data_IF_899176507224
#
_entry.id   IF_899176507224
#
_cell.length_a   1.000
_cell.length_b   1.000
_cell.length_c   1.000
_cell.angle_alpha   90.00
_cell.angle_beta   90.00
_cell.angle_gamma   90.00
#
_symmetry.space_group_name_H-M   'P 1'
#
loop_
_entity.id
_entity.type
_entity.pdbx_description
1 polymer ?
#
# COMPACT_ATOMS: atom_id res chain seq x y z
N UNK A 1 11.32 -28.45 -18.70
CA UNK A 1 9.97 -28.42 -18.09
C UNK A 1 9.02 -27.78 -18.90
N UNK A 2 8.23 -28.24 -18.94
CA UNK A 2 7.05 -27.34 -20.08
C UNK A 2 6.18 -26.71 -18.85
N UNK A 3 5.20 -26.04 -19.86
CA UNK A 3 4.60 -24.32 -18.80
C UNK A 3 3.19 -25.53 -17.85
N UNK A 4 2.60 -26.95 -18.51
CA UNK A 4 2.02 -27.76 -17.36
C UNK A 4 2.74 -28.34 -16.22
N UNK A 5 4.64 -28.73 -16.38
CA UNK A 5 4.57 -29.14 -15.16
C UNK A 5 5.44 -28.25 -14.15
N UNK A 6 5.38 -26.69 -14.84
CA UNK A 6 5.57 -25.82 -13.44
C UNK A 6 4.49 -25.27 -13.06
N UNK A 7 3.18 -25.35 -14.13
CA UNK A 7 1.36 -24.92 -13.29
C UNK A 7 1.28 -25.95 -12.56
N UNK A 8 1.62 -27.39 -12.76
CA UNK A 8 1.35 -28.76 -11.41
C UNK A 8 2.34 -28.42 -10.45
N UNK A 9 3.49 -27.85 -10.47
CA UNK A 9 4.46 -28.01 -9.14
C UNK A 9 4.11 -26.70 -8.89
N UNK A 10 3.51 -25.84 -9.12
CA UNK A 10 2.81 -24.26 -8.21
C UNK A 10 1.82 -24.38 -7.69
N UNK A 11 0.74 -25.20 -8.26
CA UNK A 11 -0.39 -25.92 -7.49
C UNK A 11 -0.06 -26.97 -6.26
N UNK A 12 0.40 -27.48 -6.81
CA UNK A 12 0.80 -28.39 -5.26
C UNK A 12 2.20 -27.71 -4.25
N UNK A 13 2.50 -26.65 -4.74
CA UNK A 13 3.39 -25.99 -3.36
C UNK A 13 1.93 -25.08 -2.62
N UNK A 14 1.09 -24.09 -3.87
CA UNK A 14 0.29 -23.73 -3.04
C UNK A 14 -1.07 -24.91 -2.25
N UNK A 15 -1.26 -25.83 -2.70
CA UNK A 15 -1.25 -26.97 -1.38
C UNK A 15 -0.72 -26.96 -0.52
N UNK A 16 0.39 -27.08 -0.30
CA UNK A 16 1.55 -26.81 1.20
C UNK A 16 1.27 -25.67 1.88
N UNK A 17 0.74 -24.63 1.06
CA UNK A 17 0.85 -23.17 1.61
C UNK A 17 -1.77 -23.17 2.11
N UNK A 18 -1.31 -24.16 2.18
CA UNK A 18 -3.25 -24.45 2.48
C UNK A 18 -4.20 -24.16 1.02
N UNK A 19 -3.75 -23.66 0.22
CA UNK A 19 -5.21 -23.09 -0.64
C UNK A 19 -5.51 -24.70 -1.37
N UNK A 20 -6.91 -24.27 -1.05
CA UNK A 20 -8.12 -25.26 -1.62
C UNK A 20 -7.82 -25.49 -2.66
N UNK A 21 -7.28 -26.06 -3.45
CA UNK A 21 -7.62 -26.66 -5.32
C UNK A 21 -8.71 -27.08 -5.43
N UNK A 22 -9.19 -26.39 -6.69
CA UNK A 22 -10.37 -26.52 -7.14
C UNK A 22 -10.93 -26.74 -8.77
N UNK A 23 -10.18 -27.77 -8.63
CA UNK A 23 -10.07 -28.37 -10.17
C UNK A 23 -11.66 -28.10 -11.16
N UNK A 24 -12.96 -28.13 -10.11
CA UNK A 24 -13.83 -28.12 -10.59
C UNK A 24 -14.59 -26.59 -11.28
N UNK A 25 -13.93 -25.76 -10.57
CA UNK A 25 -13.91 -24.49 -11.46
C UNK A 25 -13.40 -24.05 -12.46
N UNK A 26 -13.41 -24.68 -13.55
CA UNK A 26 -13.41 -24.35 -14.94
C UNK A 26 -14.06 -22.89 -15.95
N UNK A 27 -15.46 -22.77 -15.78
CA UNK A 27 -16.19 -21.69 -16.20
C UNK A 27 -16.83 -20.59 -15.20
N UNK A 28 -16.98 -19.44 -16.23
CA UNK A 28 -18.00 -18.85 -15.22
C UNK A 28 -18.82 -18.80 -13.96
N UNK A 29 -19.86 -20.45 -14.83
CA UNK A 29 -20.75 -20.80 -13.82
C UNK A 29 -20.50 -21.31 -12.62
N UNK A 30 -19.30 -21.99 -12.89
CA UNK A 30 -18.88 -22.59 -11.63
C UNK A 30 -18.39 -21.56 -11.10
N UNK A 31 -17.78 -20.26 -10.77
CA UNK A 31 -16.82 -19.29 -10.55
C UNK A 31 -17.65 -18.93 -9.69
N UNK A 32 -18.91 -18.04 -10.59
CA UNK A 32 -20.05 -17.79 -9.92
C UNK A 32 -20.64 -18.21 -8.90
N UNK A 33 -20.90 -19.35 -9.14
CA UNK A 33 -21.71 -20.31 -7.78
C UNK A 33 -20.71 -20.16 -7.03
N UNK A 34 -18.79 -20.24 -6.52
CA UNK A 34 -18.07 -20.92 -5.69
C UNK A 34 -18.16 -19.22 -5.07
N UNK A 35 -18.41 -18.04 -6.16
CA UNK A 35 -18.44 -16.91 -5.23
C UNK A 35 -19.48 -16.74 -3.92
N UNK A 36 -20.99 -17.37 -4.57
CA UNK A 36 -22.27 -16.70 -3.75
C UNK A 36 -21.56 -17.86 -2.55
N UNK A 37 -21.24 -19.16 -2.52
CA UNK A 37 -20.90 -20.10 -1.34
C UNK A 37 -20.46 -19.08 -0.34
N UNK A 38 -18.79 -18.42 -0.70
CA UNK A 38 -17.91 -18.13 0.03
C UNK A 38 -18.28 -16.29 0.59
N UNK A 39 -19.38 -15.87 -0.59
CA UNK A 39 -19.62 -14.81 -0.18
C UNK A 39 -20.73 -14.72 1.55
N UNK A 40 -21.77 -15.25 0.92
CA UNK A 40 -22.55 -16.23 1.82
C UNK A 40 -22.32 -16.36 3.25
N UNK A 41 -21.40 -17.67 3.21
CA UNK A 41 -20.71 -18.12 4.29
C UNK A 41 -19.89 -16.67 4.96
N UNK A 42 -19.18 -15.78 4.44
CA UNK A 42 -18.40 -14.71 4.85
C UNK A 42 -19.59 -13.76 5.80
N UNK A 43 -19.97 -13.61 4.86
CA UNK A 43 -21.41 -12.24 5.79
C UNK A 43 -22.66 -13.10 6.69
N UNK A 44 -22.43 -14.19 6.64
CA UNK A 44 -23.31 -15.04 6.99
C UNK A 44 -24.98 -14.53 6.32
N UNK A 45 -25.12 -14.64 5.46
CA UNK A 45 -26.64 -14.52 4.68
C UNK A 45 -26.75 -15.76 3.99
N UNK A 46 -28.15 -15.78 3.62
CA UNK A 46 -28.37 -16.73 2.62
C UNK A 46 -29.43 -15.40 1.51
N UNK A 47 -28.59 -15.58 0.18
CA UNK A 47 -29.10 -14.56 -0.79
C UNK A 47 -30.19 -15.55 -1.78
N UNK A 48 -31.16 -14.98 -1.95
CA UNK A 48 -32.33 -15.47 -3.22
C UNK A 48 -31.73 -15.20 -5.03
N UNK A 49 -31.99 -15.75 -5.57
CA UNK A 49 -31.34 -16.16 -6.84
C UNK A 49 -31.28 -14.51 -7.60
N UNK A 50 -32.63 -14.07 -7.28
CA UNK A 50 -32.62 -12.74 -7.68
C UNK A 50 -31.56 -11.49 -6.81
N UNK A 51 -31.46 -12.06 -5.88
CA UNK A 51 -30.64 -10.80 -4.98
C UNK A 51 -29.17 -10.78 -5.18
N UNK A 52 -28.81 -12.33 -5.48
CA UNK A 52 -27.28 -13.00 -6.15
C UNK A 52 -27.04 -11.91 -7.46
N UNK A 53 -28.20 -12.01 -8.31
CA UNK A 53 -28.19 -11.40 -9.74
C UNK A 53 -27.82 -10.09 -9.56
N UNK A 54 -28.68 -9.47 -8.54
CA UNK A 54 -28.74 -7.55 -8.40
C UNK A 54 -27.29 -7.41 -7.81
N UNK A 55 -26.67 -8.24 -7.19
CA UNK A 55 -25.58 -8.38 -6.49
C UNK A 55 -24.27 -7.97 -7.43
N UNK A 56 -24.39 -9.13 -8.04
CA UNK A 56 -23.30 -9.32 -9.32
C UNK A 56 -23.31 -8.33 -10.39
N UNK A 57 -24.37 -8.08 -10.64
CA UNK A 57 -24.73 -6.00 -11.21
C UNK A 57 -24.16 -5.58 -10.41
N UNK A 58 -24.58 -5.12 -9.35
CA UNK A 58 -23.41 -3.85 -8.55
C UNK A 58 -22.25 -3.70 -8.46
N UNK A 59 -21.65 -4.97 -8.50
CA UNK A 59 -20.02 -5.62 -8.19
C UNK A 59 -19.33 -5.50 -9.16
N UNK A 60 -20.22 -5.77 -10.59
CA UNK A 60 -18.82 -6.07 -11.41
C UNK A 60 -18.83 -4.56 -12.47
N UNK A 61 -17.82 -4.33 -12.34
CA UNK A 61 -16.86 -2.77 -12.93
C UNK A 61 -15.98 -3.35 -14.09
N UNK A 62 -16.68 -2.60 -15.17
CA UNK A 62 -15.75 -2.60 -16.37
C UNK A 62 -13.93 -1.44 -15.48
N UNK A 63 -14.71 -0.42 -14.49
CA UNK A 63 -13.48 0.50 -14.01
C UNK A 63 -12.47 -0.36 -13.06
N UNK A 64 -11.48 -0.80 -13.27
CA UNK A 64 -10.13 -1.26 -12.46
C UNK A 64 -10.17 -0.54 -11.13
N UNK A 65 -10.12 0.86 -10.97
CA UNK A 65 -10.37 1.71 -9.81
C UNK A 65 -11.21 1.19 -9.15
N UNK A 66 -12.59 1.68 -9.83
CA UNK A 66 -13.78 1.40 -8.62
C UNK A 66 -14.06 -0.27 -8.29
N UNK A 67 -13.53 -1.04 -9.01
CA UNK A 67 -13.50 -2.68 -8.59
C UNK A 67 -12.57 -3.13 -7.38
N UNK A 68 -11.50 -2.58 -7.43
CA UNK A 68 -10.42 -2.05 -6.35
C UNK A 68 -10.89 -1.54 -5.37
N UNK A 69 -11.68 -0.74 -5.30
CA UNK A 69 -12.17 0.16 -3.72
C UNK A 69 -13.28 -0.59 -3.54
N UNK A 70 -14.03 -1.21 -3.99
CA UNK A 70 -15.36 -1.99 -3.78
C UNK A 70 -14.87 -3.33 -3.28
N UNK A 71 -13.83 -3.83 -3.77
CA UNK A 71 -13.05 -5.06 -3.18
C UNK A 71 -12.72 -4.63 -1.41
N UNK A 72 -12.46 -3.49 -0.83
CA UNK A 72 -11.88 -2.94 0.19
C UNK A 72 -12.60 -2.55 1.06
N UNK A 73 -13.93 -1.78 0.70
CA UNK A 73 -14.73 -1.07 1.59
C UNK A 73 -15.55 -2.29 1.94
N UNK A 74 -16.21 -1.65 3.06
CA UNK A 74 -17.47 -2.77 3.63
C UNK A 74 -18.60 -1.66 2.79
N UNK A 75 -19.43 -2.84 2.02
CA UNK A 75 -20.61 -1.90 0.96
C UNK A 75 -21.83 -2.38 1.57
N UNK A 76 -23.05 -2.03 0.84
CA UNK A 76 -24.71 -2.21 1.13
C UNK A 76 -25.26 -2.32 -0.21
N UNK A 77 -26.13 -3.18 -0.07
CA UNK A 77 -27.41 -3.31 -1.16
C UNK A 77 -28.70 -3.59 -0.75
N UNK A 78 -29.21 -3.29 -1.20
CA UNK A 78 -30.91 -3.58 -0.45
C UNK A 78 -31.23 -5.34 -1.06
N UNK A 79 -32.41 -5.24 -0.08
CA UNK A 79 -32.44 -6.97 0.00
C UNK A 79 -34.25 -7.10 -1.00
N UNK A 80 -34.61 -8.09 -1.50
CA UNK A 80 -35.65 -8.47 -1.55
C UNK A 80 -36.97 -7.93 -0.59
N UNK A 81 -36.32 -8.16 0.73
CA UNK A 81 -37.71 -7.34 1.46
C UNK A 81 -37.32 -6.20 2.16
N UNK A 82 -36.82 -5.13 1.46
CA UNK A 82 -36.57 -3.97 1.17
C UNK A 82 -35.44 -3.28 2.48
N UNK A 83 -35.34 -4.58 3.30
CA UNK A 83 -33.94 -4.66 4.54
C UNK A 83 -32.32 -4.12 3.78
N UNK A 84 -31.45 -3.31 4.79
CA UNK A 84 -30.22 -3.26 3.99
C UNK A 84 -29.18 -4.45 4.61
N UNK A 85 -28.75 -5.18 3.35
CA UNK A 85 -27.67 -5.92 3.76
C UNK A 85 -25.80 -5.04 3.87
N UNK A 86 -25.66 -4.68 4.77
CA UNK A 86 -24.03 -4.18 4.97
C UNK A 86 -22.94 -5.67 4.68
N UNK A 87 -22.13 -6.07 3.56
CA UNK A 87 -21.33 -7.13 3.17
C UNK A 87 -20.23 -6.50 3.05
N UNK A 88 -18.98 -7.40 3.16
CA UNK A 88 -17.29 -7.36 2.59
C UNK A 88 -17.07 -8.09 1.78
N UNK A 89 -16.48 -7.84 0.35
CA UNK A 89 -15.84 -8.96 -0.30
C UNK A 89 -14.56 -9.86 0.80
N UNK A 90 -13.63 -9.12 0.68
CA UNK A 90 -12.50 -9.84 1.93
C UNK A 90 -12.23 -9.46 3.48
N UNK A 91 -11.65 -9.80 4.03
CA UNK A 91 -11.29 -9.58 5.65
C UNK A 91 -10.41 -8.86 5.31
N UNK A 92 -10.35 -7.23 5.44
CA UNK A 92 -9.16 -6.36 5.35
C UNK A 92 -8.48 -6.29 6.67
N UNK A 93 -9.15 -6.49 8.20
CA UNK A 93 -8.23 -6.60 8.82
C UNK A 93 -7.82 -7.82 9.50
N UNK A 94 -8.79 -8.73 9.85
CA UNK A 94 -7.69 -10.54 9.57
C UNK A 94 -7.57 -10.80 8.34
N UNK A 95 -6.51 -10.84 7.64
CA UNK A 95 -6.53 -11.21 6.69
C UNK A 95 -6.26 -12.86 6.55
N UNK A 96 -5.50 -13.69 7.49
CA UNK A 96 -5.95 -15.03 7.88
C UNK A 96 -7.17 -15.67 7.88
N UNK A 97 -8.01 -15.08 7.52
CA UNK A 97 -9.21 -15.52 8.41
C UNK A 97 -10.57 -15.21 6.61
N UNK A 98 -9.52 -14.82 5.71
CA UNK A 98 -9.97 -15.41 4.30
C UNK A 98 -9.93 -16.96 4.13
N UNK A 99 -11.33 -16.89 3.35
CA UNK A 99 -10.59 -18.50 2.46
C UNK A 99 -9.77 -18.18 1.21
N UNK A 100 -9.25 -19.27 0.88
CA UNK A 100 -7.92 -19.11 -0.27
C UNK A 100 -7.89 -20.17 -1.10
N UNK A 101 -8.78 -20.13 -2.54
CA UNK A 101 -8.62 -21.15 -3.11
C UNK A 101 -7.95 -20.92 -4.30
N UNK A 102 -7.12 -21.86 -5.56
CA UNK A 102 -6.47 -22.04 -6.56
C UNK A 102 -6.85 -22.79 -7.62
N UNK A 103 -7.48 -22.03 -8.68
CA UNK A 103 -8.04 -22.83 -9.75
C UNK A 103 -6.98 -22.34 -11.04
N UNK A 104 -7.80 -23.64 -11.88
CA UNK A 104 -6.53 -23.44 -13.00
C UNK A 104 -7.25 -23.62 -14.69
N UNK A 105 -7.16 -23.10 -15.08
CA UNK A 105 -7.33 -23.39 -17.07
C UNK A 105 -9.07 -23.03 -17.06
N UNK A 106 -8.87 -21.77 -16.06
CA UNK A 106 -10.29 -20.83 -16.28
C UNK A 106 -10.39 -20.26 -17.57
N UNK A 107 -11.62 -21.06 -18.49
CA UNK A 107 -12.00 -20.31 -19.84
C UNK A 107 -13.23 -19.67 -18.79
N UNK A 108 -13.14 -18.44 -19.62
CA UNK A 108 -14.14 -17.24 -19.71
C UNK A 108 -15.18 -17.51 -21.23
N UNK A 109 -15.43 -17.69 -21.66
CA UNK A 109 -16.44 -17.85 -23.26
C UNK A 109 -17.28 -16.51 -23.03
N UNK A 110 -16.92 -15.36 -23.37
CA UNK A 110 -17.93 -14.56 -24.00
C UNK A 110 -18.30 -15.09 -25.22
N UNK A 111 -19.28 -14.30 -26.14
CA UNK A 111 -19.98 -14.77 -27.46
C UNK A 111 -18.93 -15.05 -28.56
N UNK A 112 -17.80 -14.26 -28.25
CA UNK A 112 -16.66 -14.40 -29.40
C UNK A 112 -15.21 -14.93 -28.90
N UNK A 113 -14.85 -15.63 -27.94
CA UNK A 113 -13.93 -15.73 -27.48
C UNK A 113 -13.84 -16.72 -26.48
N UNK A 114 -12.42 -17.72 -26.56
CA UNK A 114 -11.73 -18.38 -25.80
C UNK A 114 -10.48 -18.44 -24.77
N UNK A 115 -10.54 -17.64 -24.14
CA UNK A 115 -9.46 -17.15 -23.20
C UNK A 115 -9.59 -18.02 -22.00
N UNK A 116 -8.42 -18.46 -21.79
CA UNK A 116 -8.07 -19.68 -20.68
C UNK A 116 -6.72 -18.90 -19.84
N UNK A 117 -7.01 -19.06 -19.02
CA UNK A 117 -6.06 -18.62 -17.79
C UNK A 117 -5.78 -19.39 -16.83
N UNK A 118 -3.96 -19.60 -16.85
CA UNK A 118 -3.38 -20.53 -16.05
C UNK A 118 -3.78 -20.61 -14.75
N UNK A 119 -3.31 -20.21 -14.16
CA UNK A 119 -3.63 -19.91 -12.58
C UNK A 119 -4.07 -19.22 -11.98
N UNK A 120 -5.38 -18.94 -11.49
CA UNK A 120 -6.38 -17.74 -10.82
C UNK A 120 -6.14 -17.49 -9.02
N UNK A 121 -5.91 -17.03 -8.67
CA UNK A 121 -5.97 -17.30 -7.16
C UNK A 121 -7.26 -16.58 -6.56
N UNK A 122 -8.32 -17.11 -5.92
CA UNK A 122 -9.22 -16.87 -5.01
C UNK A 122 -9.20 -16.74 -3.62
N UNK A 123 -9.56 -15.39 -3.41
CA UNK A 123 -9.78 -14.62 -1.71
C UNK A 123 -11.81 -15.00 -1.66
N UNK A 124 -11.82 -15.61 -0.72
CA UNK A 124 -13.42 -15.89 -0.47
C UNK A 124 -14.58 -16.20 -1.92
N UNK A 125 -13.85 -16.39 -2.74
CA UNK A 125 -14.52 -16.62 -4.30
C UNK A 125 -14.31 -15.55 -5.37
N UNK A 126 -13.45 -14.89 -4.67
CA UNK A 126 -13.15 -13.37 -5.68
C UNK A 126 -12.08 -13.83 -6.54
N UNK A 127 -12.10 -13.42 -7.62
CA UNK A 127 -10.84 -13.41 -8.32
C UNK A 127 -9.81 -12.45 -7.97
N UNK A 128 -7.79 -12.83 -7.74
CA UNK A 128 -7.74 -11.22 -6.96
C UNK A 128 -6.44 -11.33 -7.62
N UNK A 129 -5.52 -12.61 -7.91
CA UNK A 129 -4.17 -12.40 -9.08
C UNK A 129 -4.21 -14.00 -9.56
N UNK A 130 -3.88 -13.05 -10.84
CA UNK A 130 -3.64 -13.84 -12.33
C UNK A 130 -2.00 -14.28 -12.32
N UNK A 131 -1.51 -15.69 -12.41
CA UNK A 131 -0.66 -15.76 -12.59
C UNK A 131 -0.20 -16.39 -14.19
N UNK A 132 -0.11 -16.30 -14.89
CA UNK A 132 1.08 -17.00 -15.77
C UNK A 132 1.91 -17.30 -16.31
N UNK A 133 1.71 -18.61 -16.29
CA UNK A 133 3.08 -19.14 -16.83
C UNK A 133 3.73 -19.37 -17.83
N UNK A 134 5.40 -19.23 -18.50
CA UNK A 134 6.03 -19.56 -19.59
C UNK A 134 7.04 -20.82 -19.78
N UNK A 135 7.79 -21.29 -20.77
CA UNK A 135 8.66 -22.20 -21.17
C UNK A 135 9.61 -21.26 -21.23
N UNK A 136 9.58 -20.41 -22.07
CA UNK A 136 11.15 -19.36 -22.48
C UNK A 136 11.34 -17.72 -21.44
N UNK A 137 12.51 -17.29 -21.94
CA UNK A 137 13.07 -16.52 -20.83
C UNK A 137 12.21 -15.32 -21.35
N UNK A 138 11.89 -14.87 -19.61
CA UNK A 138 10.43 -13.53 -20.17
C UNK A 138 11.22 -12.36 -20.00
N UNK A 139 10.89 -11.34 -21.25
CA UNK A 139 11.45 -10.06 -20.66
C UNK A 139 10.42 -9.12 -20.43
N UNK A 140 11.00 -8.28 -19.54
CA UNK A 140 9.76 -7.87 -18.51
C UNK A 140 8.45 -6.89 -19.58
N UNK A 141 8.91 -6.28 -20.81
CA UNK A 141 8.48 -6.08 -21.83
C UNK A 141 6.71 -6.49 -22.31
N UNK A 142 7.52 -7.69 -22.40
CA UNK A 142 6.55 -9.01 -23.16
C UNK A 142 5.84 -9.42 -22.40
N UNK A 143 5.95 -9.56 -20.95
CA UNK A 143 5.31 -10.13 -19.58
C UNK A 143 3.93 -9.15 -19.72
N UNK A 144 4.25 -8.03 -19.90
CA UNK A 144 2.97 -6.92 -19.62
C UNK A 144 2.32 -6.86 -20.77
N UNK A 145 3.29 -6.46 -22.00
CA UNK A 145 2.65 -6.72 -23.59
C UNK A 145 1.24 -7.52 -23.67
N UNK A 146 1.59 -8.75 -23.17
CA UNK A 146 0.74 -9.86 -23.59
C UNK A 146 -0.40 -9.40 -22.79
N UNK A 147 -0.18 -9.27 -21.35
CA UNK A 147 -1.49 -9.18 -20.71
C UNK A 147 -2.49 -8.12 -20.85
N UNK A 148 -1.83 -6.71 -21.19
CA UNK A 148 -2.51 -5.75 -21.52
C UNK A 148 -2.90 -5.94 -23.56
N UNK A 149 -2.43 -6.70 -23.69
CA UNK A 149 -3.35 -7.48 -25.60
C UNK A 149 -4.55 -8.27 -24.76
N UNK A 150 -4.42 -8.98 -23.63
CA UNK A 150 -5.75 -9.83 -23.38
C UNK A 150 -6.78 -8.93 -22.37
N UNK A 151 -6.02 -8.16 -21.87
CA UNK A 151 -6.77 -6.49 -21.68
C UNK A 151 -7.70 -5.99 -22.25
N UNK A 152 -7.47 -6.08 -23.85
CA UNK A 152 -7.75 -5.54 -24.67
C UNK A 152 -9.00 -6.07 -25.64
N UNK A 153 -8.53 -7.45 -25.41
CA UNK A 153 -9.59 -8.02 -26.22
C UNK A 153 -11.48 -7.96 -25.54
N UNK A 154 -11.96 -7.89 -26.58
CA UNK A 154 -13.52 -7.45 -25.77
C UNK A 154 -13.74 -8.80 -24.81
N UNK A 155 -13.55 -9.64 -24.98
CA UNK A 155 -13.76 -11.60 -24.83
C UNK A 155 -13.24 -11.82 -23.25
N UNK A 156 -12.31 -10.96 -22.89
CA UNK A 156 -11.33 -11.15 -21.67
C UNK A 156 -11.99 -11.42 -20.18
N UNK A 157 -13.39 -11.12 -20.70
CA UNK A 157 -14.40 -10.73 -18.99
C UNK A 157 -13.89 -10.47 -17.63
N UNK A 158 -12.75 -9.33 -17.58
CA UNK A 158 -12.35 -8.51 -16.90
C UNK A 158 -13.42 -7.34 -16.92
N UNK A 159 -13.97 -6.90 -17.91
CA UNK A 159 -15.31 -6.36 -17.76
C UNK A 159 -16.78 -6.50 -17.50
N UNK A 160 -17.24 -7.97 -17.46
CA UNK A 160 -18.17 -8.35 -17.22
C UNK A 160 -18.44 -9.81 -16.78
N UNK A 161 -17.50 -9.86 -15.35
CA UNK A 161 -17.45 -11.11 -14.66
C UNK A 161 -16.70 -10.52 -13.42
N UNK A 162 -16.35 -11.14 -12.64
CA UNK A 162 -16.30 -11.25 -11.16
C UNK A 162 -14.55 -11.10 -11.32
N UNK A 163 -14.21 -11.35 -12.91
CA UNK A 163 -12.63 -11.21 -12.70
C UNK A 163 -12.29 -9.77 -12.82
N UNK A 164 -13.02 -9.04 -13.07
CA UNK A 164 -12.89 -7.14 -13.11
C UNK A 164 -11.90 -7.07 -11.06
N UNK A 165 -12.22 -8.39 -10.30
CA UNK A 165 -11.35 -7.61 -9.10
C UNK A 165 -10.14 -8.35 -9.21
N UNK A 166 -9.52 -8.61 -10.29
CA UNK A 166 -7.87 -8.94 -9.90
C UNK A 166 -6.85 -7.87 -9.91
N UNK A 167 -6.36 -7.81 -8.93
CA UNK A 167 -5.74 -6.82 -8.17
C UNK A 167 -4.08 -7.09 -8.53
N UNK A 168 -3.77 -7.87 -9.24
CA UNK A 168 -2.43 -8.21 -9.47
C UNK A 168 -1.93 -9.61 -10.33
N UNK A 169 -1.54 -8.82 -11.51
CA UNK A 169 -0.45 -10.06 -12.19
C UNK A 169 0.85 -9.95 -12.06
N UNK A 170 1.22 -12.13 -12.17
CA UNK A 170 2.22 -12.46 -11.91
C UNK A 170 3.04 -13.23 -13.52
N UNK A 171 3.88 -12.64 -13.72
CA UNK A 171 4.24 -13.96 -14.99
C UNK A 171 5.75 -14.52 -14.50
N UNK A 172 5.69 -15.61 -14.60
CA UNK A 172 6.68 -16.47 -13.95
C UNK A 172 7.11 -17.57 -14.95
N UNK A 173 8.36 -17.86 -15.60
CA UNK A 173 9.01 -19.05 -15.82
C UNK A 173 9.73 -20.10 -14.98
N UNK A 174 9.23 -19.91 -14.07
CA UNK A 174 9.66 -20.39 -12.79
C UNK A 174 11.16 -19.93 -12.12
N UNK A 175 12.26 -19.52 -12.77
CA UNK A 175 13.17 -19.55 -12.43
C UNK A 175 13.30 -17.61 -12.22
N UNK A 176 12.35 -17.28 -13.17
CA UNK A 176 12.30 -15.49 -13.02
C UNK A 176 10.78 -15.21 -12.61
N UNK A 177 10.72 -14.66 -12.09
CA UNK A 177 9.24 -13.77 -11.41
C UNK A 177 8.88 -12.62 -11.32
N UNK A 178 7.81 -12.05 -11.86
CA UNK A 178 7.92 -10.71 -12.33
C UNK A 178 5.88 -10.17 -11.61
N UNK A 179 6.01 -9.45 -10.89
CA UNK A 179 4.82 -8.97 -10.99
C UNK A 179 3.95 -7.36 -11.06
N UNK A 180 2.94 -6.94 -11.49
CA UNK A 180 2.77 -5.86 -11.69
C UNK A 180 0.87 -6.03 -11.02
N UNK A 181 0.47 -4.29 -10.72
CA UNK A 181 -0.67 -4.62 -10.11
C UNK A 181 -1.62 -3.73 -11.37
N UNK A 182 -2.21 -4.42 -11.26
CA UNK A 182 -3.57 -4.40 -12.37
C UNK A 182 -4.17 -2.67 -12.43
N UNK A 183 -4.29 -2.29 -13.67
CA UNK A 183 -4.81 -0.99 -14.00
C UNK A 183 -5.81 -0.56 -14.92
N UNK A 184 -6.63 0.46 -14.99
CA UNK A 184 -6.93 0.85 -16.29
C UNK A 184 -6.33 1.06 -17.45
N UNK A 185 -6.78 0.50 -18.32
CA UNK A 185 -6.02 0.86 -20.34
C UNK A 185 -4.99 1.87 -20.29
N UNK A 186 -5.12 3.61 -19.65
CA UNK A 186 -4.61 4.42 -20.23
C UNK A 186 -3.21 4.09 -19.05
N UNK A 187 -3.00 3.98 -18.00
CA UNK A 187 -1.81 3.23 -17.75
C UNK A 187 -1.13 2.00 -17.65
N UNK A 188 -1.15 1.60 -18.75
CA UNK A 188 -0.91 0.53 -19.70
C UNK A 188 -0.14 0.85 -21.35
N UNK A 189 0.44 2.35 -21.52
CA UNK A 189 0.59 3.15 -22.48
C UNK A 189 2.19 2.98 -23.14
N UNK A 190 2.70 1.64 -23.77
CA UNK A 190 3.94 1.39 -24.19
C UNK A 190 4.55 2.13 -25.02
N UNK A 191 4.88 3.94 -24.81
CA UNK A 191 5.15 4.71 -25.76
C UNK A 191 7.15 4.48 -25.42
N UNK A 192 7.86 4.83 -26.44
CA UNK A 192 9.18 4.47 -26.93
C UNK A 192 10.32 5.53 -25.77
N UNK A 193 9.34 6.29 -25.25
CA UNK A 193 10.08 7.43 -24.17
C UNK A 193 9.25 7.22 -22.86
N UNK A 194 8.83 6.03 -22.47
CA UNK A 194 8.15 5.43 -21.00
C UNK A 194 9.87 4.37 -20.94
N UNK A 195 10.64 4.92 -20.23
CA UNK A 195 11.52 4.20 -19.29
C UNK A 195 11.34 3.26 -18.44
N UNK A 196 10.05 3.09 -17.61
CA UNK A 196 9.93 2.75 -16.61
C UNK A 196 8.28 2.01 -16.32
N UNK A 197 8.72 0.66 -16.65
CA UNK A 197 8.20 -0.16 -16.34
C UNK A 197 7.25 -0.48 -14.99
N UNK A 198 6.40 -0.40 -14.92
CA UNK A 198 5.44 -1.01 -13.31
C UNK A 198 5.59 -2.22 -13.33
N UNK A 199 6.46 -2.69 -13.06
CA UNK A 199 7.09 -4.15 -12.88
C UNK A 199 8.06 -4.21 -12.03
N UNK A 200 7.95 -5.18 -11.01
CA UNK A 200 8.67 -5.87 -9.74
C UNK A 200 8.98 -7.12 -10.04
N UNK A 201 10.36 -7.01 -8.86
CA UNK A 201 10.98 -8.19 -8.54
C UNK A 201 11.00 -8.61 -7.31
N UNK A 202 10.26 -9.55 -6.38
CA UNK A 202 10.00 -9.63 -4.98
C UNK A 202 11.48 -9.44 -4.33
N UNK A 203 11.43 -9.10 -3.22
CA UNK A 203 12.84 -9.16 -2.50
C UNK A 203 12.85 -9.43 -1.00
N UNK A 204 13.84 -10.19 -0.36
CA UNK A 204 13.78 -10.20 0.74
C UNK A 204 14.54 -8.95 1.62
N UNK A 205 14.33 -9.03 3.03
CA UNK A 205 14.71 -7.49 3.26
C UNK A 205 16.03 -6.75 3.68
N UNK A 206 16.97 -7.83 2.75
CA UNK A 206 17.93 -7.14 2.67
C UNK A 206 18.34 -6.44 1.08
N UNK A 207 17.14 -6.84 0.85
CA UNK A 207 17.14 -6.12 -0.57
C UNK A 207 17.09 -7.29 -2.21
N UNK A 208 17.57 -8.77 -1.34
CA UNK A 208 18.00 -9.16 -2.89
C UNK A 208 17.14 -10.42 -3.61
N UNK A 209 16.46 -10.02 -4.38
CA UNK A 209 15.84 -10.44 -5.37
C UNK A 209 14.97 -11.78 -5.07
N UNK A 210 13.89 -12.02 -4.91
CA UNK A 210 13.51 -13.52 -4.83
C UNK A 210 12.96 -13.69 -6.21
N UNK A 211 13.74 -14.51 -7.02
CA UNK A 211 13.44 -14.53 -8.44
C UNK A 211 12.09 -15.77 -8.91
N UNK A 212 12.92 -16.65 -8.20
CA UNK A 212 12.35 -18.12 -8.26
C UNK A 212 10.73 -18.74 -7.40
N UNK A 213 10.54 -19.20 -8.40
CA UNK A 213 8.38 -19.53 -8.20
C UNK A 213 8.09 -20.27 -6.87
N UNK A 214 8.86 -20.85 -6.34
CA UNK A 214 8.95 -21.39 -5.05
C UNK A 214 9.42 -20.55 -4.05
N UNK A 215 10.16 -20.06 -4.26
CA UNK A 215 10.53 -18.85 -2.43
C UNK A 215 9.50 -17.81 -3.23
N UNK A 216 9.06 -17.25 -3.91
CA UNK A 216 8.11 -16.06 -4.18
C UNK A 216 6.80 -16.52 -3.59
N UNK A 217 6.74 -18.07 -4.03
CA UNK A 217 5.32 -18.84 -3.43
C UNK A 217 5.03 -18.51 -1.90
N UNK A 218 6.28 -19.06 -1.38
CA UNK A 218 6.18 -19.01 -0.21
C UNK A 218 6.22 -17.64 0.71
N UNK A 219 7.11 -16.60 0.32
CA UNK A 219 6.72 -15.54 0.44
C UNK A 219 5.65 -14.37 0.26
N UNK A 220 5.29 -14.19 -0.78
CA UNK A 220 4.19 -13.41 -1.30
C UNK A 220 3.07 -13.83 -1.64
N UNK A 221 3.03 -15.40 -1.58
CA UNK A 221 1.48 -16.01 -2.30
C UNK A 221 1.41 -16.40 -0.50
N UNK A 222 1.88 -16.78 0.39
CA UNK A 222 1.48 -17.47 1.51
C UNK A 222 0.11 -16.33 1.82
N UNK A 223 -0.78 -17.43 2.38
CA UNK A 223 -2.20 -16.94 2.61
C UNK A 223 -2.47 -15.33 2.94
N UNK A 224 -1.93 -15.28 4.33
CA UNK A 224 -2.03 -13.88 5.12
C UNK A 224 -1.24 -13.00 4.68
N UNK A 225 -0.19 -13.39 4.16
CA UNK A 225 1.11 -12.53 3.54
C UNK A 225 0.18 -12.03 2.46
N UNK A 226 -0.13 -12.81 1.38
CA UNK A 226 -1.11 -12.57 -0.37
C UNK A 226 -2.12 -11.13 0.15
N UNK A 227 -2.80 -11.48 1.36
CA UNK A 227 -4.25 -11.11 1.69
C UNK A 227 -3.68 -9.42 2.54
N UNK A 228 -2.33 -9.46 3.43
CA UNK A 228 -2.23 -8.48 3.58
C UNK A 228 -1.11 -7.30 2.35
N UNK A 229 -0.73 -8.50 1.46
CA UNK A 229 -0.44 -6.90 0.57
C UNK A 229 -1.15 -6.33 -0.47
N UNK A 230 -1.93 -7.12 -0.71
CA UNK A 230 -3.82 -6.82 -1.26
C UNK A 230 -4.40 -5.98 -0.51
N UNK A 231 -4.48 -5.73 0.57
CA UNK A 231 -5.22 -5.06 1.41
C UNK A 231 -4.63 -3.47 1.90
N UNK A 232 -3.19 -4.14 2.70
CA UNK A 232 -2.77 -3.35 3.24
C UNK A 232 -1.30 -2.60 2.17
N UNK A 233 -0.89 -3.00 1.32
CA UNK A 233 0.38 -2.82 0.83
C UNK A 233 0.26 -2.27 -0.88
N UNK A 234 -1.34 -2.25 -1.46
CA UNK A 234 -1.77 -2.13 -2.71
C UNK A 234 -2.16 -0.49 -2.14
N UNK A 235 -1.62 0.49 -2.60
CA UNK A 235 -2.16 2.18 -2.66
C UNK A 235 -3.15 2.37 -3.52
N UNK A 236 -4.65 2.68 -3.84
CA UNK A 236 -5.23 3.42 -4.55
C UNK A 236 -4.97 4.80 -4.57
N UNK A 237 -4.05 5.15 -5.91
CA UNK A 237 -4.20 6.76 -6.05
C UNK A 237 -5.48 7.15 -6.78
N UNK A 238 -6.06 8.32 -5.95
CA UNK A 238 -7.23 8.25 -6.54
C UNK A 238 -7.25 9.48 -7.33
N UNK A 239 -6.48 10.51 -7.53
CA UNK A 239 -6.46 11.66 -8.47
C UNK A 239 -6.46 10.76 -9.50
N UNK A 240 -5.05 10.18 -10.24
CA UNK A 240 -5.04 9.00 -11.12
C UNK A 240 -5.62 7.82 -11.57
N UNK A 241 -6.80 7.29 -10.09
CA UNK A 241 -7.02 6.53 -10.10
C UNK A 241 -6.05 5.45 -11.08
N UNK A 242 -4.98 5.19 -10.01
CA UNK A 242 -4.43 4.16 -10.38
C UNK A 242 -4.03 3.42 -8.92
N UNK A 243 -3.70 2.03 -9.40
CA UNK A 243 -3.60 1.32 -8.52
C UNK A 243 -2.12 0.59 -8.44
N UNK A 244 -1.57 0.83 -7.35
CA UNK A 244 0.18 1.08 -7.22
C UNK A 244 0.40 0.05 -5.63
N UNK A 245 1.35 -1.30 -6.20
CA UNK A 245 1.79 -1.87 -5.23
C UNK A 245 2.79 -1.55 -4.67
N UNK A 246 3.28 -1.65 -3.37
CA UNK A 246 4.21 -1.00 -2.78
C UNK A 246 5.55 -2.05 -3.17
N UNK A 247 6.59 -1.71 -3.29
CA UNK A 247 7.91 -2.12 -3.56
C UNK A 247 8.44 -2.70 -2.08
N UNK A 248 9.19 -4.20 -2.06
CA UNK A 248 10.01 -4.99 -1.07
C UNK A 248 9.94 -4.38 -0.11
N UNK A 249 10.96 -3.08 -0.54
CA UNK A 249 11.70 -2.17 0.66
C UNK A 249 10.82 -0.94 1.06
N UNK A 250 9.95 -0.84 0.63
CA UNK A 250 9.12 0.45 1.25
C UNK A 250 8.14 -0.48 2.33
N UNK A 251 7.87 -1.83 1.71
CA UNK A 251 6.70 -2.59 2.82
C UNK A 251 7.64 -2.66 3.99
N UNK A 252 8.90 -3.48 4.00
CA UNK A 252 9.78 -3.54 5.36
C UNK A 252 9.94 -2.76 5.78
N UNK A 253 10.51 -0.96 5.22
CA UNK A 253 10.31 0.07 6.21
C UNK A 253 8.65 0.76 6.96
N UNK A 254 8.59 0.26 6.14
CA UNK A 254 6.87 0.49 7.17
C UNK A 254 6.49 -0.47 7.71
N UNK A 255 6.55 -1.46 7.65
CA UNK A 255 6.87 -3.49 8.88
C UNK A 255 7.51 -2.69 9.73
N UNK A 256 9.11 -2.27 9.74
CA UNK A 256 10.21 -1.46 10.83
C UNK A 256 9.66 -0.44 11.61
N UNK A 257 9.05 0.63 10.88
CA UNK A 257 8.28 1.67 11.73
C UNK A 257 7.28 1.60 12.37
N UNK A 258 6.21 0.71 12.34
CA UNK A 258 4.77 -0.11 13.03
C UNK A 258 5.90 -0.56 14.31
N UNK A 259 6.50 -2.06 13.73
CA UNK A 259 7.13 -2.45 15.23
C UNK A 259 7.98 -1.87 15.70
N UNK A 260 8.58 -0.88 15.39
CA UNK A 260 9.21 0.02 16.52
C UNK A 260 8.28 1.09 17.20
N UNK A 261 7.26 1.57 16.99
CA UNK A 261 6.40 2.09 17.71
C UNK A 261 5.82 0.86 18.51
N UNK A 262 5.27 0.24 18.16
CA UNK A 262 4.74 -1.45 18.72
C UNK A 262 5.69 -1.62 20.40
N UNK A 263 6.72 -1.52 19.59
CA UNK A 263 7.89 -2.46 20.85
C UNK A 263 8.19 -1.04 21.32
N UNK A 264 7.80 0.15 21.29
CA UNK A 264 8.40 1.30 22.11
C UNK A 264 9.82 1.20 21.93
N UNK A 265 10.86 1.29 20.90
CA UNK A 265 12.39 0.78 20.83
C UNK A 265 13.13 2.36 20.29
N UNK A 266 11.65 3.37 20.53
CA UNK A 266 12.73 4.85 20.37
C UNK A 266 12.68 5.23 19.16
N UNK A 267 13.12 6.05 18.42
CA UNK A 267 13.21 6.80 17.04
C UNK A 267 13.84 6.09 15.88
N UNK A 268 13.44 6.41 15.04
CA UNK A 268 14.47 5.77 13.34
C UNK A 268 14.21 6.76 12.29
N UNK A 269 15.19 6.61 11.07
CA UNK A 269 14.98 6.68 10.38
C UNK A 269 15.24 6.01 9.44
N UNK A 270 14.46 5.82 7.81
CA UNK A 270 14.61 5.12 6.93
C UNK A 270 15.84 5.66 5.31
N UNK A 271 16.86 4.82 5.23
CA UNK A 271 17.33 5.96 4.51
C UNK A 271 17.45 5.08 2.99
N UNK A 272 16.17 5.87 1.47
CA UNK A 272 15.58 5.25 0.68
C UNK A 272 16.38 6.06 -0.47
N UNK A 273 16.90 6.08 -1.48
CA UNK A 273 17.77 6.80 -2.45
C UNK A 273 16.81 7.71 -3.22
N UNK A 274 16.48 8.78 -3.55
CA UNK A 274 15.46 9.86 -4.39
C UNK A 274 15.17 9.25 -5.24
N UNK A 275 13.76 9.43 -5.45
CA UNK A 275 12.87 8.83 -6.43
C UNK A 275 12.52 7.21 -6.43
N UNK A 276 12.79 6.40 -5.20
CA UNK A 276 12.56 5.42 -4.63
C UNK A 276 10.77 5.37 -4.19
N UNK A 277 10.30 6.65 -4.34
CA UNK A 277 9.04 6.34 -3.61
C UNK A 277 8.93 6.57 -2.15
N UNK A 278 9.58 7.16 -1.52
CA UNK A 278 9.74 7.69 0.28
C UNK A 278 8.05 8.35 0.71
N UNK A 279 7.96 9.49 -0.04
CA UNK A 279 6.98 10.26 0.15
C UNK A 279 5.49 9.32 -0.26
N UNK A 280 5.36 8.38 -0.88
CA UNK A 280 4.33 7.20 -0.99
C UNK A 280 4.67 6.40 0.60
N UNK A 281 5.92 5.98 1.04
CA UNK A 281 6.20 4.88 1.63
C UNK A 281 5.85 5.50 3.16
N UNK A 282 5.97 6.97 3.42
CA UNK A 282 5.55 8.07 4.68
C UNK A 282 4.15 8.16 4.60
N UNK A 283 3.76 8.35 3.87
CA UNK A 283 2.43 9.00 3.31
C UNK A 283 1.77 7.22 4.01
N UNK A 284 1.84 5.96 3.26
CA UNK A 284 1.51 4.62 3.98
C UNK A 284 1.62 4.32 5.70
N UNK A 285 2.94 4.88 5.90
CA UNK A 285 3.17 4.10 7.49
C UNK A 285 2.40 5.42 8.25
N UNK A 286 1.96 6.71 7.98
CA UNK A 286 1.36 7.32 9.13
C UNK A 286 0.05 7.18 8.59
N UNK A 287 -0.55 6.52 7.75
CA UNK A 287 -2.14 6.38 7.51
C UNK A 287 -2.00 5.03 8.07
N UNK A 288 -1.03 4.01 8.69
CA UNK A 288 -1.65 2.40 9.28
C UNK A 288 -1.34 3.23 10.61
N UNK A 289 -0.96 4.05 11.12
CA UNK A 289 -0.89 4.48 12.75
C UNK A 289 -2.15 5.32 12.69
N UNK A 290 -3.27 5.27 11.42
CA UNK A 290 -4.71 5.76 12.39
C UNK A 290 -5.07 4.89 13.14
N UNK A 291 -5.02 3.57 12.54
CA UNK A 291 -5.96 2.17 13.01
C UNK A 291 -4.98 1.71 14.74
N UNK A 292 -3.80 2.59 14.90
CA UNK A 292 -3.21 2.13 15.90
C UNK A 292 -3.60 2.60 17.56
N UNK A 293 -4.11 1.57 18.04
CA UNK A 293 -5.05 1.83 19.36
C UNK A 293 -3.52 2.42 20.32
N UNK A 294 -2.44 2.19 20.42
CA UNK A 294 -1.20 2.74 20.84
C UNK A 294 -0.58 4.17 20.94
N UNK A 295 -1.25 5.08 19.39
CA UNK A 295 -0.76 5.93 19.05
C UNK A 295 -1.99 7.01 19.38
N UNK A 296 -1.84 7.82 19.77
CA UNK A 296 -2.92 9.09 20.56
C UNK A 296 -2.82 10.10 19.29
N UNK A 297 -2.08 10.50 18.49
CA UNK A 297 -1.78 11.54 17.38
C UNK A 297 -0.84 10.82 16.52
N UNK A 298 -0.08 11.00 15.43
CA UNK A 298 0.59 11.12 14.29
C UNK A 298 0.56 12.44 13.39
N UNK A 299 1.46 12.79 13.32
CA UNK A 299 1.94 14.10 12.47
C UNK A 299 2.41 13.56 11.02
N UNK A 300 2.14 13.83 9.95
CA UNK A 300 3.04 13.51 8.46
C UNK A 300 3.37 14.88 8.49
N UNK A 301 5.10 14.97 8.71
CA UNK A 301 5.28 16.67 8.53
C UNK A 301 6.37 16.43 7.04
N UNK A 302 5.75 17.56 6.57
CA UNK A 302 6.81 17.75 5.45
C UNK A 302 7.24 19.17 4.97
N UNK A 303 8.31 19.34 4.43
CA UNK A 303 8.30 21.02 4.34
C UNK A 303 7.78 21.41 2.74
N UNK A 304 7.19 22.78 3.12
CA UNK A 304 6.47 23.55 2.16
C UNK A 304 6.98 23.21 0.46
N UNK A 305 8.10 23.28 0.57
CA UNK A 305 8.45 23.50 -1.05
C UNK A 305 8.06 21.35 -1.45
N UNK A 306 7.62 20.60 -0.68
CA UNK A 306 7.53 19.32 -1.39
C UNK A 306 6.26 18.91 -1.10
N UNK A 307 5.56 19.92 -0.65
CA UNK A 307 3.97 19.52 -0.09
C UNK A 307 3.47 20.01 -2.01
N UNK A 308 3.52 19.08 -2.40
CA UNK A 308 2.60 19.44 -4.40
C UNK A 308 0.97 19.27 -4.17
N UNK A 309 0.93 19.71 -5.15
CA UNK A 309 -1.07 19.88 -5.27
C UNK A 309 -1.68 18.41 -4.96
N UNK A 310 -0.20 17.40 -5.56
CA UNK A 310 -1.15 15.86 -5.74
C UNK A 310 -1.14 14.92 -4.07
N UNK A 311 0.39 15.51 -3.40
CA UNK A 311 0.43 14.88 -2.31
C UNK A 311 -0.73 15.20 -0.89
N UNK A 312 -1.18 16.36 -1.46
CA UNK A 312 -2.24 16.86 -0.68
C UNK A 312 -3.78 16.39 -1.21
N UNK A 313 -3.94 16.17 -2.69
CA UNK A 313 -5.04 15.40 -2.95
C UNK A 313 -5.23 14.36 -2.60
N UNK A 314 -4.01 13.48 -2.48
CA UNK A 314 -4.26 11.90 -2.00
C UNK A 314 -4.42 12.04 -0.51
N UNK A 315 -3.64 12.88 0.48
CA UNK A 315 -4.28 12.70 1.62
C UNK A 315 -5.44 12.97 2.15
N UNK A 316 -6.31 13.74 1.41
CA UNK A 316 -7.60 14.48 1.65
C UNK A 316 -8.40 13.73 1.04
N UNK A 317 -8.05 12.43 0.03
CA UNK A 317 -9.30 11.41 -0.37
C UNK A 317 -8.84 10.41 0.42
N UNK A 318 -7.98 9.91 1.45
CA UNK A 318 -7.66 8.97 2.13
C UNK A 318 -8.46 9.41 3.24
N UNK A 319 -7.98 10.48 3.71
CA UNK A 319 -9.14 11.07 5.15
C UNK A 319 -9.35 12.73 4.60
N UNK A 320 -10.52 13.31 4.49
CA UNK A 320 -11.07 14.41 4.23
C UNK A 320 -10.62 15.55 5.62
N UNK A 321 -9.98 16.29 4.81
CA UNK A 321 -9.80 17.68 5.72
C UNK A 321 -8.28 17.44 6.87
N UNK A 322 -7.53 16.52 6.15
CA UNK A 322 -6.62 15.84 7.04
C UNK A 322 -5.65 16.86 6.55
N UNK A 323 -4.91 17.09 5.13
CA UNK A 323 -4.41 18.54 4.80
C UNK A 323 -5.17 19.63 4.95
N UNK A 324 -3.85 20.26 6.10
CA UNK A 324 -4.46 21.66 6.37
C UNK A 324 -3.79 22.93 4.95
N UNK A 325 -4.84 23.22 4.24
CA UNK A 325 -5.07 24.39 2.93
C UNK A 325 -4.51 25.69 3.53
N UNK A 326 -4.83 25.87 4.53
CA UNK A 326 -4.81 27.27 4.96
C UNK A 326 -3.45 27.71 5.60
N UNK A 327 -2.99 28.76 5.31
CA UNK A 327 -1.25 28.89 5.96
C UNK A 327 -1.65 29.30 8.03
N UNK A 328 -3.01 29.13 8.42
CA UNK A 328 -3.19 29.80 9.83
C UNK A 328 -2.66 28.43 10.88
N UNK A 329 -1.75 28.74 11.24
CA UNK A 329 -1.42 28.05 12.75
C UNK A 329 -2.29 27.64 13.69
N UNK A 330 -3.42 28.26 13.48
CA UNK A 330 -4.57 27.99 15.05
C UNK A 330 -5.10 27.10 14.39
N UNK A 331 -5.44 26.38 12.96
CA UNK A 331 -6.75 24.72 12.26
C UNK A 331 -5.54 24.30 12.79
N UNK A 332 -3.95 23.98 12.78
CA UNK A 332 -3.60 22.91 13.69
C UNK A 332 -3.67 22.98 15.25
N UNK A 333 -3.23 24.18 15.83
CA UNK A 333 -3.47 23.56 17.06
C UNK A 333 -5.17 23.24 17.54
N UNK A 334 -6.04 23.49 17.23
CA UNK A 334 -7.01 22.88 17.06
C UNK A 334 -7.99 21.44 16.49
N UNK A 335 -7.08 21.10 15.59
CA UNK A 335 -6.65 19.97 15.19
C UNK A 335 -6.01 19.32 16.01
N UNK A 336 -4.99 19.39 16.81
CA UNK A 336 -4.34 18.85 17.80
C UNK A 336 -4.88 18.52 18.75
N UNK A 337 -6.14 19.96 19.58
CA UNK A 337 -7.04 19.19 20.69
C UNK A 337 -7.99 18.56 20.39
N UNK A 338 -8.60 18.17 19.01
CA UNK A 338 -9.52 17.73 18.57
C UNK A 338 -9.50 16.02 19.24
N UNK A 339 -10.31 15.70 19.45
CA UNK A 339 -10.76 13.71 19.37
C UNK A 339 -10.87 12.94 18.47
N UNK A 340 -11.95 13.93 17.30
CA UNK A 340 -12.13 13.59 16.21
C UNK A 340 -10.87 12.30 15.38
N UNK A 341 -12.08 11.14 15.49
CA UNK A 341 -11.11 10.43 14.44
C UNK A 341 -10.23 10.89 13.31
N UNK A 342 -11.12 11.89 12.48
CA UNK A 342 -10.04 12.58 10.96
C UNK A 342 -9.32 13.60 11.87
N UNK A 343 -8.72 13.85 12.73
CA UNK A 343 -7.93 14.25 13.62
C UNK A 343 -6.46 13.80 14.52
N UNK A 344 -6.66 12.03 14.26
CA UNK A 344 -5.92 11.21 14.57
C UNK A 344 -4.43 11.54 13.80
N UNK A 345 -4.63 11.48 12.56
CA UNK A 345 -3.23 11.52 11.76
C UNK A 345 -3.85 12.86 10.87
N UNK A 346 -2.49 13.89 11.13
CA UNK A 346 -2.62 15.51 10.40
C UNK A 346 -1.29 15.80 9.73
N UNK A 347 -1.54 16.49 8.39
CA UNK A 347 -0.09 16.66 7.69
C UNK A 347 -0.38 18.05 7.56
N UNK A 348 1.00 18.72 7.96
CA UNK A 348 1.24 20.25 8.42
C UNK A 348 2.56 19.97 8.03
N UNK A 349 2.96 21.68 7.64
CA UNK A 349 4.22 21.68 7.55
C UNK A 349 5.29 21.66 8.80
N UNK A 350 6.46 21.60 8.57
CA UNK A 350 7.47 21.69 9.84
C UNK A 350 7.72 23.40 10.46
N UNK A 351 7.28 24.28 9.31
CA UNK A 351 6.95 25.74 9.89
C UNK A 351 5.92 25.95 10.72
N UNK A 352 4.96 25.48 10.45
CA UNK A 352 3.60 25.72 10.98
C UNK A 352 3.86 24.86 12.38
N UNK A 353 4.43 23.35 12.82
CA UNK A 353 4.79 23.18 13.33
C UNK A 353 5.53 24.00 14.42
N UNK A 354 7.13 24.58 14.22
CA UNK A 354 7.72 25.18 15.13
C UNK A 354 7.08 26.96 15.10
N UNK A 355 5.44 27.10 14.80
CA UNK A 355 5.06 28.03 15.39
C UNK A 355 4.04 27.66 16.13
N UNK A 356 3.47 26.79 16.63
CA UNK A 356 2.56 25.73 17.19
C UNK A 356 3.21 25.88 18.55
N UNK A 357 5.34 25.42 18.08
CA UNK A 357 5.63 25.06 19.97
C UNK A 357 6.35 26.28 20.33
N UNK A 358 6.77 27.48 19.50
CA UNK A 358 7.20 28.98 19.81
C UNK A 358 6.57 29.33 21.33
N UNK A 359 7.14 29.57 22.01
CA UNK A 359 6.73 30.46 23.43
C UNK A 359 6.57 31.69 23.51
N UNK A 360 7.01 32.65 22.10
CA UNK A 360 6.64 33.90 21.75
C UNK A 360 5.67 34.27 21.19
N UNK A 361 4.48 33.27 20.58
CA UNK A 361 3.96 33.52 20.04
C UNK A 361 2.60 34.24 20.81
N UNK A 362 2.04 35.19 20.39
CA UNK A 362 0.90 36.01 20.83
C UNK A 362 -0.42 35.31 21.13
N UNK A 363 -0.70 34.35 20.29
CA UNK A 363 -1.34 33.52 20.63
C UNK A 363 -1.63 32.51 21.46
N UNK A 364 -0.66 31.84 22.28
CA UNK A 364 -0.28 31.11 23.38
C UNK A 364 -0.38 29.64 23.02
N UNK A 365 -0.26 29.72 21.89
CA UNK A 365 -0.52 28.25 21.40
C UNK A 365 0.66 26.78 22.09
N UNK A 366 1.86 27.39 21.94
CA UNK A 366 2.29 25.99 23.09
C UNK A 366 1.60 25.67 24.44
N UNK A 367 0.57 26.70 25.49
CA UNK A 367 0.40 26.99 26.48
C UNK A 367 -1.24 25.98 26.06
N UNK A 368 -1.52 25.91 24.94
CA UNK A 368 -3.04 25.30 24.54
C UNK A 368 -2.74 23.94 24.53
N UNK A 369 -1.12 23.43 23.75
CA UNK A 369 -0.83 21.96 23.16
C UNK A 369 -0.29 21.52 24.82
N UNK A 370 -0.42 22.01 25.87
CA UNK A 370 0.18 21.53 27.11
C UNK A 370 -0.23 20.11 27.32
N UNK A 371 -2.07 20.04 27.33
CA UNK A 371 -2.49 18.49 27.57
C UNK A 371 -1.48 17.34 26.75
N UNK A 372 -1.44 17.66 25.45
CA UNK A 372 -0.91 16.46 24.18
C UNK A 372 0.59 16.09 25.15
N UNK A 373 1.57 16.69 25.82
CA UNK A 373 2.74 16.61 26.65
C UNK A 373 3.33 15.31 27.06
N UNK A 374 1.95 14.48 27.44
CA UNK A 374 2.31 13.31 27.89
C UNK A 374 1.36 12.20 27.27
N UNK A 375 0.70 12.92 25.86
CA UNK A 375 0.34 11.66 24.98
C UNK A 375 1.49 10.97 24.35
N UNK A 376 0.89 9.71 23.66
CA UNK A 376 1.74 8.93 22.27
C UNK A 376 1.91 9.59 21.01
N UNK A 377 2.69 10.52 21.11
CA UNK A 377 2.64 11.22 19.56
C UNK A 377 3.64 10.78 18.77
N UNK A 378 3.30 10.73 17.26
CA UNK A 378 4.44 10.41 16.63
C UNK A 378 4.34 10.92 15.52
N UNK A 379 5.58 11.43 14.95
CA UNK A 379 6.33 12.28 13.75
C UNK A 379 6.85 11.34 13.11
N UNK A 380 6.03 11.58 11.31
CA UNK A 380 7.04 10.84 10.53
C UNK A 380 7.37 12.37 9.79
N UNK A 381 8.59 12.45 9.08
CA UNK A 381 9.48 13.17 8.25
C UNK A 381 9.57 12.99 7.07
N UNK A 382 8.87 13.67 6.32
CA UNK A 382 9.04 13.30 4.68
C UNK A 382 10.50 14.03 4.00
N UNK A 383 11.51 13.40 3.67
CA UNK A 383 12.47 14.36 3.01
C UNK A 383 13.28 15.38 4.11
N UNK A 384 13.78 14.56 5.05
CA UNK A 384 14.24 15.21 6.01
C UNK A 384 15.80 16.07 5.53
N UNK A 385 15.65 17.36 5.30
CA UNK A 385 17.07 17.99 5.03
C UNK A 385 17.73 18.48 6.33
N UNK A 386 18.81 18.92 5.97
CA UNK A 386 19.89 19.41 6.61
C UNK A 386 19.23 20.55 7.44
N UNK A 387 18.96 22.17 6.59
CA UNK A 387 18.64 23.30 7.04
C UNK A 387 17.34 23.31 7.76
N UNK A 388 16.77 22.49 8.26
CA UNK A 388 15.24 22.37 8.33
C UNK A 388 15.07 21.86 10.13
N UNK A 389 15.93 21.26 10.19
CA UNK A 389 15.87 19.71 11.20
C UNK A 389 16.02 20.68 12.53
N UNK A 390 17.34 21.21 13.01
CA UNK A 390 18.30 21.81 14.37
C UNK A 390 16.92 22.09 15.28
N UNK A 391 16.76 23.22 14.87
CA UNK A 391 15.85 24.34 15.61
C UNK A 391 14.11 23.47 16.06
N UNK A 392 14.00 23.28 15.06
CA UNK A 392 12.20 22.45 15.33
C UNK A 392 12.33 20.91 16.16
N UNK A 393 13.21 20.53 15.86
CA UNK A 393 13.51 19.07 16.29
C UNK A 393 13.45 18.86 17.46
N UNK A 394 14.71 20.16 18.06
CA UNK A 394 14.77 20.47 19.57
C UNK A 394 13.66 20.85 20.30
N UNK A 395 13.01 21.89 19.88
CA UNK A 395 11.58 22.19 20.00
C UNK A 395 10.60 21.09 20.24
N UNK A 396 10.33 19.91 19.32
CA UNK A 396 9.07 19.09 19.28
C UNK A 396 10.04 17.74 20.57
N UNK A 397 11.12 17.73 20.52
CA UNK A 397 11.65 16.66 21.87
C UNK A 397 11.42 17.14 23.09
N UNK A 398 11.96 18.65 23.17
CA UNK A 398 11.49 19.21 24.43
C UNK A 398 10.04 19.81 25.01
N UNK A 399 9.07 19.46 24.31
CA UNK A 399 7.91 19.87 24.17
C UNK A 399 6.90 18.27 24.41
N UNK A 400 7.48 17.48 23.56
CA UNK A 400 6.75 15.89 23.26
C UNK A 400 8.03 14.91 23.73
N UNK A 401 8.00 14.98 25.10
CA UNK A 401 9.20 13.99 25.67
C UNK A 401 8.67 12.38 25.29
N UNK A 402 7.62 12.05 25.28
CA UNK A 402 7.25 10.31 24.91
C UNK A 402 7.33 10.51 23.38
N UNK A 403 7.41 11.63 22.31
CA UNK A 403 7.26 11.47 20.73
C UNK A 403 8.49 9.95 20.29
N UNK A 404 8.09 9.27 19.72
CA UNK A 404 8.69 8.66 18.56
C UNK A 404 8.83 9.55 16.99
N UNK A 405 10.03 9.75 16.88
CA UNK A 405 10.30 10.50 15.73
C UNK A 405 10.90 9.38 14.46
N UNK A 406 9.94 9.69 13.34
CA UNK A 406 10.68 9.01 12.36
C UNK A 406 10.95 9.40 11.11
N UNK A 407 12.25 9.68 10.68
CA UNK A 407 12.79 10.05 9.52
C UNK A 407 12.74 9.86 8.02
N UNK A 408 12.18 10.10 7.18
CA UNK A 408 12.67 9.59 5.28
C UNK A 408 13.87 10.75 5.04
N UNK A 409 15.12 10.22 4.32
CA UNK A 409 15.93 10.42 3.74
C UNK A 409 16.54 10.02 2.63
N UNK A 410 17.10 10.33 1.62
CA UNK A 410 17.71 9.96 0.50
C UNK A 410 19.11 10.35 0.88
N UNK A 411 19.49 11.15 1.12
CA UNK A 411 21.18 11.99 1.61
C UNK A 411 21.00 11.74 3.25
N UNK A 412 21.26 10.88 3.58
CA UNK A 412 21.84 10.77 5.32
C UNK A 412 22.97 11.38 5.59
N UNK A 413 23.02 12.42 7.07
CA UNK A 413 24.39 12.96 7.20
C UNK A 413 24.86 11.98 7.94
N UNK A 414 26.76 11.40 7.79
CA UNK A 414 27.05 11.30 8.30
C UNK A 414 28.29 11.39 8.88
N UNK A 415 29.26 11.19 9.78
CA UNK A 415 30.51 12.15 9.81
C UNK A 415 31.20 12.50 8.98
N UNK A 416 31.12 11.73 7.96
CA UNK A 416 32.43 12.09 6.67
C UNK A 416 31.75 13.20 6.18
N UNK A 417 30.38 13.70 5.97
CA UNK A 417 29.82 14.40 4.96
C UNK A 417 29.08 15.44 5.64
N UNK A 418 29.09 15.68 6.67
CA UNK A 418 28.75 16.41 8.22
C UNK A 418 29.50 18.14 7.66
N UNK A 419 29.33 18.69 6.25
CA UNK A 419 30.13 19.95 6.48
C UNK A 419 30.43 21.06 7.45
N UNK A 420 31.59 21.19 7.63
CA UNK A 420 31.73 22.44 8.67
C UNK A 420 31.05 23.68 8.39
N UNK A 421 30.43 24.20 9.07
CA UNK A 421 29.98 25.58 8.71
C UNK A 421 30.22 26.26 10.14
N UNK A 422 31.94 26.92 10.20
CA UNK A 422 32.21 28.12 11.05
C UNK A 422 31.20 29.12 10.71
N UNK A 423 29.97 29.55 11.19
CA UNK A 423 29.63 31.05 11.01
C UNK A 423 30.38 31.60 12.52
N UNK A 424 31.29 32.64 12.16
CA UNK A 424 31.66 33.32 13.34
C UNK A 424 31.26 33.25 14.32
N UNK A 425 31.99 32.80 15.62
CA UNK A 425 31.65 32.70 16.96
C UNK A 425 30.97 31.47 17.32
N UNK A 426 29.58 30.87 16.56
CA UNK A 426 28.96 29.83 17.33
C UNK A 426 29.34 28.59 16.86
N UNK A 427 29.80 27.61 17.84
CA UNK A 427 29.98 26.23 17.87
C UNK A 427 28.62 25.62 17.18
N UNK A 428 28.43 25.41 15.88
CA UNK A 428 27.59 24.51 15.06
C UNK A 428 28.06 23.55 15.64
N UNK A 429 27.14 22.45 16.28
CA UNK A 429 27.16 21.00 17.01
C UNK A 429 27.07 20.72 15.75
N UNK A 430 27.78 19.69 15.29
CA UNK A 430 27.26 18.82 13.96
C UNK A 430 26.34 17.85 14.52
N UNK A 431 25.01 17.55 14.30
CA UNK A 431 24.06 16.56 14.67
C UNK A 431 24.21 15.12 13.12
N UNK A 432 24.51 14.08 13.10
CA UNK A 432 24.02 13.09 12.34
C UNK A 432 22.59 13.06 12.35
N UNK A 433 22.36 12.19 10.78
CA UNK A 433 20.89 11.52 11.13
C UNK A 433 20.69 10.46 12.11
N UNK A 434 21.80 10.08 12.48
CA UNK A 434 21.50 8.71 13.33
C UNK A 434 21.77 9.47 14.99
N UNK A 435 22.07 11.06 14.84
CA UNK A 435 21.91 11.49 16.48
C UNK A 435 20.61 12.29 16.67
N UNK A 436 19.72 12.49 15.53
CA UNK A 436 18.40 13.37 15.31
C UNK A 436 17.51 11.78 15.72
N UNK A 437 17.56 10.75 14.75
CA UNK A 437 16.67 9.84 15.21
C UNK A 437 16.96 8.29 15.35
N UNK A 438 18.32 8.13 16.31
CA UNK A 438 18.45 7.48 16.59
C UNK A 438 18.96 5.71 15.60
N UNK A 439 18.37 5.26 15.51
CA UNK A 439 18.32 3.90 14.63
C UNK A 439 17.88 3.99 13.01
N UNK A 440 18.83 3.39 12.18
CA UNK A 440 18.48 3.16 10.88
C UNK A 440 17.50 1.87 10.86
N UNK A 441 16.12 2.16 10.23
CA UNK A 441 15.22 1.31 10.40
C UNK A 441 15.25 0.40 9.01
N UNK A 442 15.77 1.11 8.05
CA UNK A 442 15.81 0.09 6.69
C UNK A 442 16.65 1.15 5.68
N UNK A 443 17.25 0.55 4.97
CA UNK A 443 17.97 1.25 3.50
C UNK A 443 17.39 0.51 1.91
N UNK A 444 17.69 1.75 1.34
CA UNK A 444 17.55 1.50 -0.25
C UNK A 444 18.19 2.04 -0.72
N UNK A 445 19.64 2.27 -0.86
CA UNK A 445 20.90 2.82 -1.00
C UNK A 445 20.50 2.44 -3.29
N UNK A 446 21.24 3.81 -3.85
CA UNK A 446 21.60 3.88 -5.21
C UNK A 446 21.84 2.26 -5.87
N UNK A 447 22.97 1.91 -5.16
CA UNK A 447 23.16 0.45 -5.38
C UNK A 447 22.12 0.17 -6.05
N UNK A 448 21.24 -0.45 -4.56
CA UNK A 448 20.42 -1.28 -5.16
C UNK A 448 19.43 -0.78 -5.82
N UNK A 449 19.32 0.30 -6.43
CA UNK A 449 18.46 1.16 -7.51
C UNK A 449 18.90 0.49 -8.61
N UNK A 450 20.04 0.52 -8.88
CA UNK A 450 20.89 0.36 -10.15
C UNK A 450 20.59 -1.14 -10.91
N UNK A 451 20.93 -2.09 -9.64
CA UNK A 451 20.92 -3.33 -9.81
C UNK A 451 19.17 -3.80 -9.63
#
# INVERSE_FOLDING_TARGET
>A
MTEQEIEQSLIEKLGELKYSYRPDIRDRAALDKNFREKFEALNRVNLTDGEFQRLLEQIISPDVFAAARHLRERNSFERDDGTPLYYTLVNIKDWCKNTFEVVNQLRINTDNTHHRYDVMLLINGVPVVQIELKTLTITPRRAMEQIVDYKNDPGNGYSKTLLCFVQLFIVSNRSDTWYFANNNHRHFSFNADERFLPLYQFASPDNKKITHLDSFAETFLAKCALSEMISRYMVLVASEQKLLMMRPYQIYAVKNIVACIQQNTGNGYIWHTTGSGKTLTSFKASTLLKDNPAVDKCLFVVDRKDLDRQTREEFNKFQEGCVEENTNTETLVRRLLSDDYADKVIVTTIQKLGLALDGSNKRNYKERLEPLRKQRMVFIFDECHRSQFGENHKAIKEFFPHAQLFGFTGTPIFEDNANYQKIEGEQATLKTTQDIFQQELHAYTITHAIE
#
